data_IF_307879598699
#
_entry.id   IF_307879598699
#
_cell.length_a   1.000
_cell.length_b   1.000
_cell.length_c   1.000
_cell.angle_alpha   90.00
_cell.angle_beta   90.00
_cell.angle_gamma   90.00
#
_symmetry.space_group_name_H-M   'P 1'
#
loop_
_entity.id
_entity.type
_entity.pdbx_description
1 polymer ?
#
# COMPACT_ATOMS: atom_id res chain seq x y z
N UNK A 1 -22.31 -35.18 -22.71
CA UNK A 1 -22.01 -34.00 -24.04
C UNK A 1 -21.03 -32.89 -22.71
N UNK A 2 -19.73 -33.12 -22.62
CA UNK A 2 -18.52 -32.35 -22.81
C UNK A 2 -19.27 -30.78 -22.79
N UNK A 3 -18.99 -29.57 -22.11
CA UNK A 3 -18.30 -28.58 -22.47
C UNK A 3 -17.26 -27.52 -21.60
N UNK A 4 -16.38 -28.07 -21.43
CA UNK A 4 -15.15 -27.13 -20.28
C UNK A 4 -15.09 -26.28 -21.91
N UNK A 5 -15.28 -24.65 -20.56
CA UNK A 5 -14.78 -24.03 -20.92
C UNK A 5 -13.17 -23.24 -20.51
N UNK A 6 -12.75 -23.92 -21.54
CA UNK A 6 -11.16 -22.84 -21.37
C UNK A 6 -10.60 -21.45 -21.87
N UNK A 7 -10.92 -20.92 -20.65
CA UNK A 7 -10.43 -19.28 -21.11
C UNK A 7 -8.91 -19.42 -20.32
N UNK A 8 -8.02 -20.03 -21.33
CA UNK A 8 -6.88 -19.62 -21.45
C UNK A 8 -6.42 -18.41 -22.33
N UNK A 9 -6.27 -17.53 -21.55
CA UNK A 9 -6.01 -15.62 -22.18
C UNK A 9 -4.44 -16.00 -22.90
N UNK A 10 -4.52 -16.03 -23.86
CA UNK A 10 -3.31 -15.99 -24.97
C UNK A 10 -2.77 -14.97 -25.15
N UNK A 11 -1.65 -14.76 -24.33
CA UNK A 11 -0.93 -13.24 -24.88
C UNK A 11 -0.31 -13.38 -26.26
N UNK A 12 -0.97 -12.98 -27.15
CA UNK A 12 -0.67 -12.91 -28.53
C UNK A 12 -0.03 -11.21 -29.20
N UNK A 13 1.17 -10.81 -28.71
CA UNK A 13 1.90 -10.32 -29.04
C UNK A 13 1.95 -9.79 -30.56
N UNK A 14 1.20 -9.57 -31.46
CA UNK A 14 1.97 -9.15 -32.87
C UNK A 14 2.77 -8.16 -33.03
N UNK A 15 4.06 -8.47 -33.63
CA UNK A 15 5.20 -7.13 -33.97
C UNK A 15 5.06 -7.36 -35.37
N UNK A 16 4.36 -6.78 -36.06
CA UNK A 16 5.20 -6.46 -37.34
C UNK A 16 6.53 -5.24 -37.29
N UNK A 17 7.48 -5.98 -37.64
CA UNK A 17 9.06 -5.57 -38.15
C UNK A 17 9.59 -6.29 -36.90
N UNK A 18 10.64 -7.08 -37.47
CA UNK A 18 11.56 -8.13 -37.00
C UNK A 18 12.54 -7.34 -36.23
N UNK A 19 12.68 -7.57 -34.80
CA UNK A 19 13.18 -6.85 -34.18
C UNK A 19 13.19 -7.50 -32.03
N UNK A 20 13.87 -8.42 -32.42
CA UNK A 20 14.40 -9.13 -30.86
C UNK A 20 12.78 -9.57 -30.27
N UNK A 21 12.44 -10.97 -30.32
CA UNK A 21 11.49 -11.49 -29.06
C UNK A 21 12.18 -11.68 -27.74
N UNK A 22 12.15 -10.77 -27.16
CA UNK A 22 12.55 -10.09 -26.22
C UNK A 22 11.61 -11.74 -25.06
N UNK A 23 12.31 -12.47 -23.91
CA UNK A 23 11.87 -12.97 -23.00
C UNK A 23 10.43 -12.64 -22.57
N UNK A 24 8.98 -13.29 -22.98
CA UNK A 24 8.15 -12.94 -22.47
C UNK A 24 7.97 -13.62 -20.37
N UNK A 25 9.34 -14.11 -19.81
CA UNK A 25 9.15 -14.46 -18.53
C UNK A 25 9.93 -13.61 -17.65
N UNK A 26 10.32 -12.28 -18.24
CA UNK A 26 10.13 -11.21 -17.19
C UNK A 26 8.60 -10.36 -16.90
N UNK A 27 7.56 -10.01 -17.26
CA UNK A 27 7.06 -9.95 -17.59
C UNK A 27 5.72 -11.22 -16.65
N UNK A 28 6.57 -12.31 -16.87
CA UNK A 28 5.44 -13.52 -16.08
C UNK A 28 5.79 -13.56 -14.64
N UNK A 29 7.50 -13.38 -14.23
CA UNK A 29 7.66 -13.35 -13.31
C UNK A 29 7.47 -11.89 -12.32
N UNK A 30 7.05 -10.94 -12.90
CA UNK A 30 6.39 -9.85 -12.52
C UNK A 30 4.63 -10.09 -11.97
N UNK A 31 4.04 -10.33 -12.90
CA UNK A 31 2.70 -10.66 -12.92
C UNK A 31 2.86 -11.83 -11.69
N UNK A 32 3.34 -12.85 -11.89
CA UNK A 32 3.38 -14.02 -10.53
C UNK A 32 3.76 -13.04 -9.27
N UNK A 33 4.47 -12.17 -9.26
CA UNK A 33 4.94 -11.45 -7.79
C UNK A 33 3.69 -10.71 -7.66
N UNK A 34 3.52 -9.70 -8.34
CA UNK A 34 2.52 -8.33 -7.66
C UNK A 34 1.42 -9.12 -7.33
N UNK A 35 0.70 -10.21 -8.12
CA UNK A 35 -0.90 -11.04 -8.28
C UNK A 35 -1.09 -12.40 -7.83
N UNK A 36 -0.73 -12.81 -9.14
CA UNK A 36 -0.65 -14.12 -9.62
C UNK A 36 -0.20 -15.39 -8.61
N UNK A 37 0.89 -14.87 -7.70
CA UNK A 37 1.57 -15.72 -6.58
C UNK A 37 0.29 -16.37 -5.84
N UNK A 38 -0.84 -15.10 -5.16
CA UNK A 38 -1.70 -15.68 -4.18
C UNK A 38 -3.22 -16.32 -5.10
N UNK A 39 -3.31 -16.05 -6.22
CA UNK A 39 -4.24 -15.73 -7.09
C UNK A 39 -5.72 -16.48 -6.72
N UNK A 40 -4.59 -17.91 -6.98
CA UNK A 40 -6.18 -19.28 -6.49
C UNK A 40 -6.40 -19.25 -4.89
N UNK A 41 -5.55 -18.50 -3.89
CA UNK A 41 -5.91 -18.83 -2.69
C UNK A 41 -6.89 -17.44 -1.99
N UNK A 42 -6.14 -16.59 -2.74
CA UNK A 42 -7.38 -15.69 -2.27
C UNK A 42 -8.74 -15.50 -2.38
N UNK A 43 -9.54 -15.43 -1.39
CA UNK A 43 -10.78 -15.50 -1.22
C UNK A 43 -11.66 -14.77 -0.58
N UNK A 44 -12.80 -14.72 -0.67
CA UNK A 44 -14.03 -14.25 0.16
C UNK A 44 -13.56 -12.76 1.01
N UNK A 45 -12.84 -11.55 0.13
CA UNK A 45 -12.26 -10.07 0.29
C UNK A 45 -13.51 -9.07 0.56
N UNK A 46 -13.58 -8.72 1.68
CA UNK A 46 -14.61 -7.71 1.79
C UNK A 46 -14.98 -6.54 0.87
N UNK A 47 -15.94 -6.14 0.26
CA UNK A 47 -16.01 -4.89 -1.05
C UNK A 47 -15.60 -3.95 0.21
N UNK A 48 -14.74 -2.64 -0.32
CA UNK A 48 -14.68 -2.90 -2.00
C UNK A 48 -13.06 -3.46 -2.71
N UNK A 49 -12.66 -4.00 -1.29
CA UNK A 49 -11.33 -4.73 -1.67
C UNK A 49 -11.41 -5.84 -2.63
N UNK A 50 -10.73 -6.23 -3.56
CA UNK A 50 -10.19 -7.00 -4.70
C UNK A 50 -9.06 -7.47 -5.04
N UNK A 51 -8.80 -8.57 -5.45
CA UNK A 51 -7.35 -8.93 -6.26
C UNK A 51 -6.76 -7.97 -7.38
N UNK A 52 -6.38 -7.19 -7.17
CA UNK A 52 -6.38 -5.70 -8.41
C UNK A 52 -4.57 -6.84 -9.52
N UNK A 53 -5.29 -6.80 -10.98
CA UNK A 53 -4.31 -6.84 -11.79
C UNK A 53 -3.93 -5.68 -12.63
N UNK A 54 -2.91 -4.89 -12.20
CA UNK A 54 -2.45 -4.12 -13.03
C UNK A 54 -1.77 -4.38 -14.30
N UNK A 55 -1.84 -3.45 -15.25
CA UNK A 55 -1.75 -3.71 -16.56
C UNK A 55 0.08 -3.33 -16.52
N UNK A 56 0.88 -4.14 -16.58
CA UNK A 56 2.05 -4.21 -16.60
C UNK A 56 3.06 -3.69 -17.83
N UNK A 57 3.75 -3.07 -18.31
CA UNK A 57 4.54 -2.73 -19.31
C UNK A 57 6.24 -2.17 -18.92
N UNK A 58 6.79 -2.10 -20.08
CA UNK A 58 8.15 -2.18 -19.60
C UNK A 58 8.13 -0.63 -20.10
N UNK A 59 9.19 0.01 -19.65
CA UNK A 59 9.68 1.78 -20.15
C UNK A 59 10.28 1.54 -21.41
N UNK A 60 10.57 2.60 -22.15
CA UNK A 60 11.09 2.17 -23.49
C UNK A 60 12.10 2.45 -23.48
N UNK A 61 13.30 2.78 -22.25
CA UNK A 61 14.10 3.10 -22.32
C UNK A 61 14.88 2.02 -21.05
N UNK A 62 15.54 1.04 -21.23
CA UNK A 62 15.67 0.43 -19.45
C UNK A 62 17.29 0.74 -18.90
N UNK A 63 17.01 1.31 -18.13
CA UNK A 63 18.51 1.59 -16.99
C UNK A 63 19.41 0.75 -17.16
N UNK A 64 20.68 0.96 -17.24
CA UNK A 64 21.53 -0.12 -17.10
C UNK A 64 22.02 -0.47 -15.89
N UNK A 65 22.45 -1.37 -15.57
CA UNK A 65 22.75 -2.02 -13.74
C UNK A 65 24.17 -1.35 -14.23
N UNK A 66 24.20 -0.46 -12.88
CA UNK A 66 25.59 0.64 -12.28
C UNK A 66 26.02 -0.25 -10.86
N UNK A 67 26.86 -1.05 -10.64
CA UNK A 67 27.28 -1.58 -9.79
C UNK A 67 27.75 -0.10 -8.36
N UNK A 68 26.47 0.26 -8.39
CA UNK A 68 27.48 0.96 -6.85
C UNK A 68 26.76 0.85 -5.48
N UNK A 69 27.70 1.22 -4.81
CA UNK A 69 26.91 1.15 -3.16
C UNK A 69 26.07 2.02 -3.20
N UNK A 70 24.51 1.58 -2.77
CA UNK A 70 23.16 2.01 -2.76
C UNK A 70 23.49 3.00 -1.85
N UNK A 71 22.96 4.49 -2.29
CA UNK A 71 23.02 6.11 -1.03
C UNK A 71 22.37 5.46 0.63
N UNK A 72 22.96 6.02 1.04
CA UNK A 72 22.50 6.02 2.88
C UNK A 72 20.77 7.06 2.80
N UNK A 73 20.61 7.47 1.87
CA UNK A 73 19.39 8.16 2.13
C UNK A 73 18.37 7.76 1.14
N UNK A 74 17.13 8.81 1.19
CA UNK A 74 15.77 8.41 0.55
C UNK A 74 14.80 9.80 0.15
N UNK A 75 14.95 10.16 -0.77
CA UNK A 75 14.43 11.18 -1.13
C UNK A 75 12.77 10.66 -1.31
N UNK A 76 11.73 11.99 -0.99
CA UNK A 76 10.55 11.65 -1.16
C UNK A 76 9.97 13.06 -1.44
N UNK A 77 9.25 13.23 -2.28
CA UNK A 77 7.99 14.16 -2.72
C UNK A 77 6.58 14.33 -2.88
N UNK A 78 6.10 15.14 -2.67
CA UNK A 78 4.66 15.77 -3.02
C UNK A 78 4.06 16.38 -3.76
N UNK A 79 2.94 16.37 -4.61
CA UNK A 79 2.47 17.49 -5.85
C UNK A 79 2.80 18.89 -4.75
N UNK A 80 1.73 18.47 -3.64
CA UNK A 80 1.45 19.70 -2.87
C UNK A 80 3.12 20.22 -1.87
N UNK A 81 3.90 19.44 -2.16
CA UNK A 81 5.17 19.74 -1.10
C UNK A 81 6.16 21.37 -2.24
N UNK A 82 6.88 21.96 -1.65
CA UNK A 82 7.32 22.80 -2.48
C UNK A 82 8.52 22.16 -2.75
N UNK A 83 8.94 21.47 -2.05
CA UNK A 83 10.53 20.77 -1.86
C UNK A 83 10.43 19.64 -1.19
N UNK A 84 11.47 18.71 -2.10
CA UNK A 84 11.76 17.15 -1.55
C UNK A 84 12.06 16.67 -0.23
N UNK A 85 11.67 15.81 0.61
CA UNK A 85 12.38 15.78 1.74
C UNK A 85 13.64 14.79 1.31
N UNK A 86 14.65 14.91 2.08
CA UNK A 86 15.61 13.70 2.34
C UNK A 86 15.83 13.43 3.51
N UNK A 87 16.02 11.86 3.66
CA UNK A 87 15.51 10.84 4.83
C UNK A 87 17.00 10.17 5.26
N UNK A 88 17.47 10.25 6.30
CA UNK A 88 18.58 9.30 6.35
C UNK A 88 18.00 7.97 6.30
N UNK A 89 18.66 7.07 5.86
CA UNK A 89 17.75 5.85 5.58
C UNK A 89 18.38 4.52 6.82
N UNK A 90 18.76 4.98 7.69
CA UNK A 90 19.58 4.23 8.95
C UNK A 90 18.54 4.86 10.05
N UNK A 91 17.77 6.36 9.94
CA UNK A 91 17.45 6.82 11.06
C UNK A 91 16.05 7.07 11.24
N UNK A 92 15.56 7.19 9.97
CA UNK A 92 14.25 7.36 9.40
C UNK A 92 14.24 9.14 9.37
N UNK A 93 14.35 9.87 9.36
CA UNK A 93 14.78 10.88 10.11
C UNK A 93 15.20 12.45 9.03
N UNK A 94 14.68 13.42 8.77
CA UNK A 94 15.47 14.37 7.98
C UNK A 94 17.00 14.79 8.69
N UNK A 95 18.21 15.06 7.66
CA UNK A 95 19.23 15.77 8.49
C UNK A 95 19.03 16.68 9.26
N UNK A 96 18.26 17.68 9.39
CA UNK A 96 18.06 18.36 10.35
C UNK A 96 17.27 17.32 12.10
N UNK A 97 17.29 16.31 11.87
CA UNK A 97 16.78 15.47 12.89
C UNK A 97 15.50 15.91 13.07
N UNK A 98 14.36 16.30 12.03
CA UNK A 98 13.01 16.44 11.93
C UNK A 98 12.63 15.01 11.56
N UNK A 99 11.42 15.12 12.13
CA UNK A 99 10.06 13.65 11.73
C UNK A 99 10.09 14.39 9.84
N UNK A 100 10.08 13.27 9.47
CA UNK A 100 9.36 13.08 8.00
C UNK A 100 7.84 13.26 7.73
N UNK A 101 7.33 14.01 7.14
CA UNK A 101 5.73 14.52 7.09
C UNK A 101 5.24 13.04 6.76
N UNK A 102 6.44 11.81 5.42
CA UNK A 102 5.87 10.05 5.62
C UNK A 102 5.77 9.77 6.86
N UNK A 103 6.27 10.41 8.49
CA UNK A 103 6.37 9.26 9.70
C UNK A 103 5.07 8.93 10.42
N UNK A 104 4.60 8.18 10.77
CA UNK A 104 3.46 7.58 11.31
C UNK A 104 3.08 8.85 12.14
N UNK A 105 3.34 8.98 13.28
CA UNK A 105 3.09 10.87 13.72
C UNK A 105 2.59 11.96 12.87
N UNK A 106 3.22 12.01 11.85
CA UNK A 106 2.68 12.84 10.58
C UNK A 106 1.29 12.53 9.73
N UNK A 107 1.44 11.37 9.53
CA UNK A 107 0.45 10.67 8.87
C UNK A 107 -0.95 10.67 9.96
N UNK A 108 -0.84 10.33 10.75
CA UNK A 108 -1.70 10.24 11.89
C UNK A 108 -2.55 11.88 11.97
N UNK A 109 -1.87 12.84 12.72
CA UNK A 109 -1.85 13.99 12.68
C UNK A 109 -2.95 14.17 11.33
N UNK A 110 -2.05 14.06 10.28
CA UNK A 110 -3.56 14.39 9.30
C UNK A 110 -4.85 13.87 9.25
N UNK A 111 -4.47 11.96 9.22
CA UNK A 111 -6.05 11.71 9.52
C UNK A 111 -6.64 12.12 10.50
N UNK A 112 -6.55 12.80 11.91
CA UNK A 112 -6.66 12.93 12.69
C UNK A 112 -7.47 14.95 12.48
N UNK A 113 -7.02 15.64 11.69
CA UNK A 113 -7.11 16.58 10.83
C UNK A 113 -8.55 16.63 10.42
N UNK A 114 -8.64 15.56 9.54
CA UNK A 114 -9.71 14.99 8.08
C UNK A 114 -10.52 14.11 8.91
N UNK A 115 -10.47 13.36 9.85
CA UNK A 115 -11.68 12.75 10.35
C UNK A 115 -12.70 13.29 11.40
N UNK A 116 -12.14 14.93 11.79
CA UNK A 116 -12.62 15.85 12.52
C UNK A 116 -13.93 16.64 11.69
N UNK A 117 -13.35 16.54 10.42
CA UNK A 117 -13.59 17.94 9.65
C UNK A 117 -15.09 17.57 8.65
N UNK A 118 -14.19 16.20 7.96
CA UNK A 118 -14.81 15.57 7.00
C UNK A 118 -16.02 14.61 7.71
N UNK A 119 -17.60 14.63 6.86
CA UNK A 119 -18.43 13.64 7.29
C UNK A 119 -17.84 12.41 6.79
N UNK A 120 -18.50 11.31 7.67
CA UNK A 120 -18.28 9.69 6.71
C UNK A 120 -18.89 9.93 5.61
N UNK A 121 -18.45 8.85 4.42
CA UNK A 121 -19.00 8.17 3.69
C UNK A 121 -19.81 7.61 4.04
N UNK A 122 -21.32 7.75 3.15
CA UNK A 122 -22.51 7.12 3.76
C UNK A 122 -22.15 5.48 3.29
N UNK A 123 -22.36 4.79 4.53
CA UNK A 123 -22.74 3.27 4.88
C UNK A 123 -23.79 2.80 3.21
N UNK A 124 -22.83 1.99 2.13
CA UNK A 124 -23.33 1.01 1.43
C UNK A 124 -24.67 0.55 2.19
N UNK A 125 -25.65 0.58 1.46
CA UNK A 125 -27.20 -0.47 2.15
C UNK A 125 -26.70 -1.80 2.68
N UNK A 126 -25.77 -2.58 1.77
CA UNK A 126 -24.80 -3.78 1.71
C UNK A 126 -23.24 -3.92 2.56
N UNK A 127 -23.64 -2.73 3.11
CA UNK A 127 -21.94 -2.39 3.17
C UNK A 127 -22.07 -3.14 4.60
N UNK A 128 -20.77 -3.27 5.19
CA UNK A 128 -20.05 -2.92 6.30
C UNK A 128 -20.37 -1.75 6.98
N UNK A 129 -21.05 -1.83 8.51
CA UNK A 129 -21.19 -0.70 9.31
C UNK A 129 -20.20 -0.35 9.66
N UNK A 130 -19.58 0.88 9.71
CA UNK A 130 -18.85 1.43 10.28
C UNK A 130 -19.14 1.72 12.22
N UNK A 131 -17.86 0.87 12.41
CA UNK A 131 -18.38 2.21 14.35
C UNK A 131 -18.31 3.52 14.27
N UNK A 132 -19.26 3.58 15.45
CA UNK A 132 -18.94 4.85 15.90
C UNK A 132 -17.92 5.46 16.02
N UNK A 133 -17.53 6.72 15.70
CA UNK A 133 -16.86 6.74 15.76
C UNK A 133 -16.36 7.45 17.54
N UNK A 134 -14.97 6.77 18.08
CA UNK A 134 -14.97 7.31 19.58
C UNK A 134 -14.85 8.57 19.56
N UNK A 135 -15.43 8.55 21.18
CA UNK A 135 -15.88 10.51 21.65
C UNK A 135 -14.58 11.54 22.08
N UNK A 136 -13.67 10.36 22.16
CA UNK A 136 -11.89 11.08 22.43
C UNK A 136 -11.30 10.33 21.34
N UNK A 137 -11.06 11.18 19.90
CA UNK A 137 -10.43 11.05 18.91
C UNK A 137 -8.43 11.77 19.36
N UNK A 138 -8.76 12.74 20.35
CA UNK A 138 -7.15 13.40 20.81
C UNK A 138 -6.31 11.98 21.21
N UNK A 139 -7.06 11.33 22.28
CA UNK A 139 -6.19 10.21 22.99
C UNK A 139 -6.37 8.96 22.44
N UNK A 140 -7.10 8.97 20.89
CA UNK A 140 -7.09 7.57 20.81
C UNK A 140 -5.44 7.16 20.53
N UNK A 141 -4.92 5.78 20.66
CA UNK A 141 -3.71 5.03 20.65
C UNK A 141 -3.70 4.99 18.69
N UNK A 142 -2.93 5.03 18.05
CA UNK A 142 -2.68 5.06 16.78
C UNK A 142 -3.27 3.36 16.48
N UNK A 143 -2.94 2.16 16.81
CA UNK A 143 -2.94 1.27 17.08
C UNK A 143 -4.70 0.75 16.46
N UNK A 144 -5.38 1.38 17.33
CA UNK A 144 -6.57 1.25 17.91
C UNK A 144 -7.46 2.08 16.98
N UNK A 145 -7.08 3.63 16.20
CA UNK A 145 -7.26 4.43 15.03
C UNK A 145 -7.20 2.84 14.04
N UNK A 146 -6.07 2.52 13.56
CA UNK A 146 -6.26 1.65 12.61
C UNK A 146 -7.06 0.52 12.32
N UNK A 147 -7.53 -0.03 13.69
CA UNK A 147 -8.55 -0.73 13.96
C UNK A 147 -9.92 -0.76 13.69
N UNK A 148 -10.67 0.50 13.89
CA UNK A 148 -11.40 1.51 13.51
C UNK A 148 -12.16 0.76 12.09
N UNK A 149 -10.99 0.76 10.96
CA UNK A 149 -11.04 0.54 9.68
C UNK A 149 -11.22 -1.52 9.82
N UNK A 150 -12.21 -1.92 10.41
CA UNK A 150 -12.47 -3.24 10.02
C UNK A 150 -12.75 -4.07 9.14
N UNK A 151 -13.06 -3.57 7.92
CA UNK A 151 -12.86 -4.02 6.16
C UNK A 151 -11.71 -4.11 5.94
N UNK A 152 -10.98 -3.74 6.34
CA UNK A 152 -9.19 -3.22 6.19
C UNK A 152 -8.32 -4.68 6.84
N UNK A 153 -8.94 -4.88 8.20
CA UNK A 153 -8.24 -5.71 8.48
C UNK A 153 -8.89 -6.85 8.41
N UNK A 154 -9.38 -7.12 8.02
CA UNK A 154 -10.62 -8.65 7.13
C UNK A 154 -9.42 -8.67 6.09
N UNK A 155 -9.54 -7.49 4.96
CA UNK A 155 -8.96 -7.98 3.63
C UNK A 155 -7.80 -8.18 4.10
N UNK A 156 -6.75 -7.24 4.79
CA UNK A 156 -5.23 -7.90 5.53
C UNK A 156 -5.58 -8.95 5.87
N UNK A 157 -6.12 -10.47 7.05
CA UNK A 157 -5.84 -11.07 7.24
C UNK A 157 -6.53 -12.14 6.24
N UNK A 158 -7.45 -11.59 5.00
CA UNK A 158 -7.40 -13.00 3.91
C UNK A 158 -6.20 -12.21 3.18
N UNK A 159 -4.99 -11.86 3.33
CA UNK A 159 -3.94 -11.72 2.32
C UNK A 159 -2.94 -12.43 2.89
N UNK A 160 -2.60 -12.08 4.57
CA UNK A 160 -1.84 -12.70 5.09
C UNK A 160 -1.92 -14.67 5.13
N UNK A 161 -3.21 -15.01 5.44
CA UNK A 161 -3.75 -16.37 5.10
C UNK A 161 -3.49 -16.73 3.88
N UNK A 162 -4.04 -16.47 3.01
CA UNK A 162 -3.48 -16.43 1.34
C UNK A 162 -2.15 -16.96 1.19
N UNK A 163 -1.14 -16.34 1.65
CA UNK A 163 0.32 -16.32 1.94
C UNK A 163 0.89 -18.06 2.09
N UNK A 164 0.36 -17.78 3.76
CA UNK A 164 0.44 -19.10 4.25
C UNK A 164 -0.44 -20.74 3.62
N UNK A 165 -1.69 -20.12 3.17
CA UNK A 165 -2.46 -21.19 3.03
C UNK A 165 -1.19 -21.91 0.82
N UNK A 166 -1.25 -20.66 0.30
CA UNK A 166 -0.35 -21.26 -0.87
C UNK A 166 1.15 -21.79 -0.84
N UNK A 167 2.02 -21.36 0.74
CA UNK A 167 2.42 -22.25 1.24
C UNK A 167 3.95 -21.35 0.74
N UNK A 168 4.13 -19.63 0.87
CA UNK A 168 5.06 -18.85 0.43
C UNK A 168 5.56 -18.57 1.45
N UNK A 169 5.01 -18.55 2.91
CA UNK A 169 5.71 -18.21 4.41
C UNK A 169 4.34 -17.23 5.28
N UNK A 170 4.92 -17.19 6.47
CA UNK A 170 4.09 -16.07 7.10
C UNK A 170 4.18 -14.66 7.07
N UNK A 171 3.45 -13.71 6.90
CA UNK A 171 3.75 -12.52 6.82
C UNK A 171 4.53 -11.94 8.73
N UNK A 172 5.63 -11.47 8.74
CA UNK A 172 6.09 -11.41 9.61
C UNK A 172 5.55 -9.70 10.06
N UNK A 173 5.46 -9.38 11.38
CA UNK A 173 4.51 -7.82 11.61
C UNK A 173 5.81 -7.44 12.60
N UNK A 174 5.78 -6.37 12.63
CA UNK A 174 6.21 -5.55 13.60
C UNK A 174 5.66 -5.97 15.08
N UNK A 175 6.46 -5.40 16.19
CA UNK A 175 5.95 -5.68 17.66
C UNK A 175 4.81 -4.51 17.77
N UNK A 176 4.02 -5.04 17.85
CA UNK A 176 2.15 -4.06 18.63
C UNK A 176 2.72 -2.52 19.03
N UNK A 177 3.67 -2.46 20.11
CA UNK A 177 4.47 -1.53 20.65
C UNK A 177 4.90 -0.12 19.54
N UNK A 178 5.09 -0.55 18.51
CA UNK A 178 5.80 0.49 17.29
C UNK A 178 4.46 1.21 16.93
N UNK A 179 3.25 1.16 17.52
CA UNK A 179 2.06 1.57 16.93
C UNK A 179 1.40 1.80 18.39
N UNK A 180 1.47 1.62 19.75
CA UNK A 180 1.00 1.89 20.79
C UNK A 180 1.48 3.38 21.25
N UNK A 181 0.85 4.52 20.24
CA UNK A 181 1.24 5.97 20.47
C UNK A 181 0.13 6.96 20.36
N UNK A 182 0.25 7.59 20.93
CA UNK A 182 -0.97 9.33 20.63
C UNK A 182 -0.34 10.33 20.03
N UNK A 183 -1.50 10.83 19.14
CA UNK A 183 -0.90 12.05 18.29
C UNK A 183 -0.23 12.79 19.24
N UNK A 184 0.95 13.42 19.02
CA UNK A 184 1.92 14.58 19.46
C UNK A 184 1.44 15.70 18.76
N UNK A 185 0.93 15.66 17.33
CA UNK A 185 1.07 17.14 16.61
C UNK A 185 -0.43 17.06 16.30
N UNK A 186 -0.49 18.15 17.81
CA UNK A 186 -2.16 18.45 17.81
C UNK A 186 -2.01 19.99 17.49
N UNK A 187 -3.45 20.74 16.73
CA UNK A 187 -3.63 21.51 16.09
C UNK A 187 -2.96 22.69 15.08
N UNK A 188 -1.70 21.57 14.40
CA UNK A 188 -0.74 22.03 13.74
C UNK A 188 -1.51 22.65 12.18
N UNK A 189 -0.89 23.77 11.69
CA UNK A 189 -0.82 24.56 10.88
C UNK A 189 -1.58 23.40 9.39
N UNK A 190 -2.56 23.30 8.59
CA UNK A 190 -3.07 22.98 7.75
C UNK A 190 -2.43 22.82 6.48
N UNK A 191 -1.60 24.18 6.43
CA UNK A 191 -0.51 24.58 5.25
C UNK A 191 1.41 23.60 5.68
N UNK A 192 1.24 23.36 6.78
CA UNK A 192 2.33 22.21 7.24
C UNK A 192 2.24 20.86 7.52
N UNK A 193 0.75 20.34 7.88
CA UNK A 193 0.32 19.15 7.39
C UNK A 193 -0.06 18.16 6.40
N UNK A 194 -0.42 19.57 5.08
CA UNK A 194 -0.54 18.77 3.94
C UNK A 194 0.80 19.49 2.87
N UNK A 195 1.83 20.50 3.12
CA UNK A 195 3.10 20.29 2.90
C UNK A 195 3.12 19.21 1.79
#
# INVERSE_FOLDING_TARGET
>A
MNMADKSSAHFRGKNRNGGNEFPATILKRIGRAICGRIETFISSLPPPYQLQRPLLARAASTEARTPARAPSFSVCWSVTAPFPEVINATTGKLESGHPSLLCKQSMFARWQYLIRRLPLLPPEPSGPQFPPLPKDLDNIPYNEAKSLCTTYQIAKDRLTTAFESAQLGRWIKKPIEQDQFTCEILGADPSVLFA
#
